data_IF_592713018721
#
_entry.id   IF_592713018721
#
_cell.length_a   1.000
_cell.length_b   1.000
_cell.length_c   1.000
_cell.angle_alpha   90.00
_cell.angle_beta   90.00
_cell.angle_gamma   90.00
#
_symmetry.space_group_name_H-M   'P 1'
#
loop_
_entity.id
_entity.type
_entity.pdbx_description
1 polymer ?
#
# COMPACT_ATOMS: atom_id res chain seq x y z
N UNK A 1 -21.60 15.57 13.10
CA UNK A 1 -20.66 14.48 14.25
C UNK A 1 -19.68 13.70 13.30
N UNK A 2 -18.45 13.36 13.30
CA UNK A 2 -17.60 12.16 12.53
C UNK A 2 -17.43 11.71 13.58
N UNK A 3 -17.68 10.03 13.08
CA UNK A 3 -17.50 8.82 13.17
C UNK A 3 -16.58 7.61 12.78
N UNK A 4 -15.74 7.59 13.35
CA UNK A 4 -14.24 7.09 12.75
C UNK A 4 -14.28 5.45 13.41
N UNK A 5 -15.01 4.44 12.72
CA UNK A 5 -14.79 2.82 13.16
C UNK A 5 -13.21 2.62 13.41
N UNK A 6 -12.98 2.42 14.72
CA UNK A 6 -11.58 1.73 15.15
C UNK A 6 -12.05 -0.01 15.21
N UNK A 7 -11.05 -0.33 14.37
CA UNK A 7 -10.95 -2.06 14.50
C UNK A 7 -11.01 -2.45 16.37
N UNK A 8 -10.84 -3.35 16.59
CA UNK A 8 -10.32 -3.74 17.86
C UNK A 8 -9.23 -4.94 18.23
N UNK A 9 -8.88 -5.39 16.32
CA UNK A 9 -7.92 -5.97 16.30
C UNK A 9 -6.52 -5.43 15.51
N UNK A 10 -5.94 -5.71 16.37
CA UNK A 10 -4.61 -5.02 15.99
C UNK A 10 -4.44 -5.09 14.07
N UNK A 11 -4.12 -4.07 13.02
CA UNK A 11 -4.21 -4.50 11.57
C UNK A 11 -3.39 -5.35 11.41
N UNK A 12 -3.41 -6.87 11.39
CA UNK A 12 -2.05 -7.47 10.58
C UNK A 12 -1.30 -6.69 9.57
N UNK A 13 -1.85 -6.20 8.31
CA UNK A 13 -1.40 -6.08 7.03
C UNK A 13 -1.73 -4.65 7.07
N UNK A 14 -2.09 -3.21 7.69
CA UNK A 14 -1.70 -1.92 7.57
C UNK A 14 -1.26 -1.21 8.54
N UNK A 15 0.20 -1.40 8.24
CA UNK A 15 0.53 -0.26 8.56
C UNK A 15 1.09 0.96 7.64
N UNK A 16 -0.31 1.59 7.00
CA UNK A 16 -0.51 1.94 6.36
C UNK A 16 -0.09 3.48 6.34
N UNK A 17 0.25 3.88 7.38
CA UNK A 17 0.32 5.08 7.80
C UNK A 17 1.96 6.07 6.88
N UNK A 18 1.63 5.99 5.91
CA UNK A 18 3.33 6.74 4.95
C UNK A 18 2.90 7.76 4.99
N UNK A 19 3.83 8.33 5.97
CA UNK A 19 3.82 10.17 5.69
C UNK A 19 5.01 10.37 4.54
N UNK A 20 4.53 11.14 4.16
CA UNK A 20 5.48 12.10 2.62
C UNK A 20 5.10 13.95 2.97
N UNK A 21 6.67 14.14 2.29
CA UNK A 21 6.18 15.52 2.43
C UNK A 21 5.22 16.06 1.36
N UNK A 22 4.91 17.00 1.47
CA UNK A 22 4.44 18.04 0.46
C UNK A 22 4.14 18.32 -0.74
N UNK A 23 6.30 17.86 -1.13
CA UNK A 23 6.65 18.01 -2.58
C UNK A 23 6.82 16.51 -3.46
N UNK A 24 6.17 15.22 -2.11
CA UNK A 24 6.40 13.77 -2.39
C UNK A 24 5.08 13.36 -3.30
N UNK A 25 5.18 12.92 -4.43
CA UNK A 25 3.81 12.81 -5.01
C UNK A 25 3.64 11.46 -4.82
N UNK A 26 2.59 10.61 -4.24
CA UNK A 26 1.89 9.29 -3.79
C UNK A 26 1.20 8.87 -5.23
N UNK A 27 2.16 7.59 -5.70
CA UNK A 27 1.63 7.08 -7.12
C UNK A 27 1.59 6.17 -7.23
N UNK A 28 -0.23 5.31 -6.79
CA UNK A 28 -0.46 3.93 -6.82
C UNK A 28 0.15 2.98 -7.53
N UNK A 29 0.43 1.59 -7.47
CA UNK A 29 0.41 0.74 -8.12
C UNK A 29 -0.09 0.72 -9.47
N UNK A 30 -1.30 1.02 -9.47
CA UNK A 30 -2.38 1.25 -10.84
C UNK A 30 -1.93 2.37 -11.23
N UNK A 31 -1.24 3.26 -11.23
CA UNK A 31 -1.21 4.58 -11.68
C UNK A 31 0.23 4.87 -12.78
N UNK A 32 1.34 3.99 -11.98
CA UNK A 32 2.46 3.75 -12.90
C UNK A 32 2.15 2.45 -13.84
N UNK A 33 1.76 2.72 -15.38
CA UNK A 33 1.86 1.38 -16.11
C UNK A 33 3.30 0.57 -16.40
N UNK A 34 4.26 2.06 -16.14
CA UNK A 34 5.83 1.37 -16.61
C UNK A 34 6.35 0.49 -15.85
N UNK A 35 5.81 0.67 -14.15
CA UNK A 35 6.73 -0.58 -13.48
C UNK A 35 5.39 -1.73 -12.92
N UNK A 36 4.57 -1.41 -13.33
CA UNK A 36 3.46 -2.10 -13.19
C UNK A 36 3.51 -3.81 -13.21
N UNK A 37 4.34 -4.07 -14.15
CA UNK A 37 5.07 -5.81 -13.92
C UNK A 37 6.13 -5.67 -13.07
N UNK A 38 6.82 -4.94 -12.67
CA UNK A 38 7.92 -5.32 -11.58
C UNK A 38 7.38 -5.31 -10.52
N UNK A 39 6.58 -4.59 -10.20
CA UNK A 39 5.46 -4.28 -8.61
C UNK A 39 4.79 -5.77 -8.43
N UNK A 40 4.30 -6.20 -9.83
CA UNK A 40 3.85 -7.29 -9.58
C UNK A 40 4.73 -9.00 -9.51
N UNK A 41 5.78 -8.67 -9.88
CA UNK A 41 6.49 -9.58 -9.68
C UNK A 41 7.41 -9.69 -8.56
N UNK A 42 7.46 -8.67 -8.11
CA UNK A 42 8.03 -8.47 -6.70
C UNK A 42 7.08 -8.97 -5.58
N UNK A 43 5.46 -8.61 -5.55
CA UNK A 43 4.62 -8.48 -5.06
C UNK A 43 4.41 -10.34 -4.64
N UNK A 44 4.34 -11.05 -5.55
CA UNK A 44 4.42 -12.57 -6.20
C UNK A 44 5.12 -13.16 -5.61
N UNK A 45 6.75 -12.52 -5.46
CA UNK A 45 7.79 -13.45 -4.57
C UNK A 45 7.96 -12.79 -3.50
N UNK A 46 7.50 -11.66 -2.73
CA UNK A 46 7.36 -11.43 -1.13
C UNK A 46 6.21 -12.60 -0.48
N UNK A 47 5.29 -13.01 -1.27
CA UNK A 47 3.95 -13.69 -1.00
C UNK A 47 4.46 -14.99 -1.10
N UNK A 48 5.57 -15.81 -1.48
CA UNK A 48 6.24 -17.06 -1.71
C UNK A 48 5.41 -17.56 -2.61
N UNK A 49 4.42 -17.13 -3.79
CA UNK A 49 3.41 -17.52 -4.95
C UNK A 49 4.40 -18.03 -5.55
N UNK A 50 4.63 -19.51 -6.11
CA UNK A 50 5.56 -19.52 -7.21
C UNK A 50 4.43 -19.93 -8.17
#
# INVERSE_FOLDING_TARGET
MFFVLFSKIKPTWWNTVHISKKSEWIVFPWENTLNSKSDRKEYIKKRGLS
#
